data_IF_656255253717
#
_entry.id   IF_656255253717
#
_cell.length_a   1.000
_cell.length_b   1.000
_cell.length_c   1.000
_cell.angle_alpha   90.00
_cell.angle_beta   90.00
_cell.angle_gamma   90.00
#
_symmetry.space_group_name_H-M   'P 1'
#
loop_
_entity.id
_entity.type
_entity.pdbx_description
1 polymer ?
#
# COMPACT_ATOMS: atom_id res chain seq x y z
N UNK A 1 -13.54 5.39 31.12
CA UNK A 1 -12.68 6.20 30.59
C UNK A 1 -10.62 5.70 31.50
N UNK A 2 -10.25 5.25 30.87
CA UNK A 2 -8.53 4.60 30.94
C UNK A 2 -7.51 6.16 31.19
N UNK A 3 -7.48 6.02 32.50
CA UNK A 3 -6.80 7.43 32.95
C UNK A 3 -5.61 7.11 32.78
N UNK A 4 -4.51 7.08 31.61
CA UNK A 4 -3.50 6.74 30.84
C UNK A 4 -2.56 8.02 30.91
N UNK A 5 -1.68 7.87 32.62
CA UNK A 5 -1.06 8.75 32.99
C UNK A 5 0.35 9.19 31.70
N UNK A 6 -0.25 10.47 30.87
CA UNK A 6 1.28 10.79 30.23
C UNK A 6 2.62 10.18 30.32
N UNK A 7 3.11 10.68 31.55
CA UNK A 7 4.30 10.45 32.21
C UNK A 7 4.44 9.04 32.17
N UNK A 8 4.04 7.98 32.15
CA UNK A 8 4.28 6.18 32.22
C UNK A 8 5.71 6.16 30.53
N UNK A 9 5.68 6.61 29.39
CA UNK A 9 6.45 6.59 28.74
C UNK A 9 8.05 7.41 28.85
N UNK A 10 7.84 8.04 29.68
CA UNK A 10 9.03 9.23 30.23
C UNK A 10 9.78 7.57 31.06
N UNK A 11 9.26 6.64 31.70
CA UNK A 11 10.40 5.79 32.15
C UNK A 11 10.91 5.03 31.14
N UNK A 12 10.12 4.41 29.78
CA UNK A 12 10.56 3.61 28.95
C UNK A 12 12.14 3.61 28.57
N UNK A 13 13.03 3.08 29.01
CA UNK A 13 13.99 3.03 28.20
C UNK A 13 14.15 2.27 26.72
N UNK A 14 14.63 3.49 25.58
CA UNK A 14 14.56 3.36 24.38
C UNK A 14 16.16 2.56 23.69
N UNK A 15 16.09 1.07 23.86
CA UNK A 15 17.16 0.62 23.10
C UNK A 15 17.39 0.54 21.66
N UNK A 16 18.96 0.84 21.61
CA UNK A 16 19.22 1.57 20.19
C UNK A 16 18.83 -0.39 19.33
N UNK A 17 19.35 -0.83 20.06
CA UNK A 17 18.98 -2.33 19.23
C UNK A 17 17.16 -2.50 18.33
N UNK A 18 16.15 -1.98 19.35
CA UNK A 18 14.93 -1.90 18.76
C UNK A 18 14.56 -0.41 17.69
N UNK A 19 15.67 0.15 17.49
CA UNK A 19 15.29 1.32 16.44
C UNK A 19 15.97 0.95 15.38
N UNK A 20 17.57 0.57 15.36
CA UNK A 20 17.56 -0.77 14.68
C UNK A 20 17.13 -1.80 14.09
N UNK A 21 16.09 -2.17 14.43
CA UNK A 21 15.13 -3.32 14.30
C UNK A 21 14.10 -2.64 13.43
N UNK A 22 13.51 -1.52 13.77
CA UNK A 22 12.45 -0.45 13.12
C UNK A 22 12.81 0.08 11.92
N UNK A 23 14.06 0.43 11.92
CA UNK A 23 14.65 0.84 10.61
C UNK A 23 14.93 -0.51 9.44
N UNK A 24 15.62 -1.30 9.88
CA UNK A 24 15.83 -2.55 9.27
C UNK A 24 14.53 -3.21 8.74
N UNK A 25 13.51 -3.21 9.41
CA UNK A 25 11.79 -4.03 9.07
C UNK A 25 11.22 -2.80 7.52
N UNK A 26 11.68 -1.64 7.93
CA UNK A 26 10.86 -0.61 6.52
C UNK A 26 12.45 -0.85 5.68
N UNK A 27 13.43 -0.88 5.66
CA UNK A 27 14.26 -1.11 4.43
C UNK A 27 13.56 -3.16 3.62
N UNK A 28 13.42 -3.97 4.33
CA UNK A 28 13.57 -4.95 4.23
C UNK A 28 12.06 -4.85 3.70
N UNK A 29 10.95 -4.71 4.21
CA UNK A 29 9.62 -4.31 3.70
C UNK A 29 9.37 -3.96 2.48
N UNK A 30 10.17 -2.84 1.98
CA UNK A 30 10.82 -1.59 0.91
C UNK A 30 11.21 -2.20 -0.15
N UNK A 31 12.15 -3.42 -0.29
CA UNK A 31 12.76 -4.21 -0.67
C UNK A 31 13.77 -3.28 -0.96
N UNK A 32 14.61 -2.65 0.12
CA UNK A 32 15.62 -1.33 -0.29
C UNK A 32 16.71 -2.53 0.43
N UNK A 33 16.78 -3.48 -0.81
CA UNK A 33 17.90 -4.88 -0.21
C UNK A 33 19.62 -4.16 -0.26
N UNK A 34 20.07 -3.38 -1.06
CA UNK A 34 21.45 -2.73 -1.21
C UNK A 34 21.53 -1.96 0.38
N UNK A 35 20.54 -1.08 0.32
CA UNK A 35 20.77 -0.52 1.27
C UNK A 35 20.49 -1.26 3.08
N UNK A 36 19.84 -2.11 3.02
CA UNK A 36 19.63 -2.78 4.20
C UNK A 36 20.81 -3.88 4.48
N UNK A 37 21.62 -4.47 3.54
CA UNK A 37 22.51 -5.04 3.48
C UNK A 37 24.02 -3.86 3.67
N UNK A 38 23.69 -2.82 3.76
CA UNK A 38 24.93 -1.78 3.97
C UNK A 38 24.49 -1.39 5.24
N UNK A 39 23.50 -1.15 5.92
CA UNK A 39 22.58 -0.97 7.28
C UNK A 39 23.59 -2.09 8.26
N UNK A 40 22.81 -3.34 7.36
CA UNK A 40 23.03 -4.37 8.63
C UNK A 40 24.67 -4.67 9.37
N UNK A 41 25.76 -4.04 7.93
CA UNK A 41 27.19 -4.52 7.90
C UNK A 41 27.71 -3.32 8.68
N UNK A 42 27.09 -1.61 8.66
CA UNK A 42 27.83 -0.99 9.20
C UNK A 42 27.53 -0.68 10.80
N UNK A 43 26.04 -1.61 11.14
CA UNK A 43 25.04 -1.90 12.57
C UNK A 43 25.25 -2.49 13.35
N UNK A 44 26.24 -3.66 12.68
CA UNK A 44 26.75 -4.96 13.53
C UNK A 44 25.84 -5.47 13.84
N UNK A 45 24.44 -5.67 13.44
CA UNK A 45 22.97 -6.53 13.56
C UNK A 45 23.24 -7.74 13.00
N UNK A 46 22.97 -9.29 13.77
CA UNK A 46 22.73 -10.45 13.53
C UNK A 46 21.45 -10.85 12.22
N UNK A 47 21.58 -10.69 11.31
CA UNK A 47 20.56 -11.26 10.03
C UNK A 47 19.65 -12.32 10.54
N UNK A 48 18.36 -12.23 10.70
CA UNK A 48 17.45 -12.98 10.73
C UNK A 48 17.46 -13.83 9.90
N UNK A 49 17.95 -15.34 9.20
CA UNK A 49 18.01 -16.43 8.50
C UNK A 49 17.15 -16.63 7.30
N UNK A 50 15.90 -15.72 7.30
CA UNK A 50 14.87 -15.94 6.28
C UNK A 50 14.19 -14.39 5.73
N UNK A 51 14.92 -13.46 6.70
CA UNK A 51 14.54 -11.75 6.42
C UNK A 51 14.82 -11.13 4.76
N UNK A 52 15.78 -11.72 4.03
CA UNK A 52 16.29 -11.19 2.91
C UNK A 52 15.45 -12.62 1.46
N UNK A 53 15.26 -13.45 2.15
CA UNK A 53 14.61 -14.15 1.12
C UNK A 53 13.41 -13.58 0.17
N UNK A 54 13.45 -13.90 -1.17
CA UNK A 54 12.18 -13.02 -2.04
C UNK A 54 12.39 -12.06 -2.31
N UNK A 55 13.39 -10.82 -1.91
CA UNK A 55 13.21 -9.39 -1.86
C UNK A 55 13.42 -9.38 -3.24
N UNK A 56 14.64 -9.80 -3.87
CA UNK A 56 14.82 -9.31 -5.24
C UNK A 56 13.67 -10.06 -6.37
N UNK A 57 12.84 -11.09 -6.03
CA UNK A 57 11.63 -10.89 -6.81
C UNK A 57 10.14 -10.29 -6.36
N UNK A 58 10.53 -10.16 -5.09
CA UNK A 58 9.13 -8.63 -4.54
C UNK A 58 9.89 -7.28 -5.14
N UNK A 59 10.98 -7.21 -4.82
CA UNK A 59 11.37 -5.59 -5.82
C UNK A 59 11.08 -6.08 -7.34
N UNK A 60 11.13 -6.93 -7.70
CA UNK A 60 10.92 -7.50 -9.17
C UNK A 60 9.12 -6.82 -9.60
N UNK A 61 8.79 -7.54 -8.67
CA UNK A 61 7.25 -7.15 -8.66
C UNK A 61 6.52 -6.32 -8.60
N UNK A 62 6.92 -5.68 -7.57
CA UNK A 62 6.74 -3.62 -7.34
C UNK A 62 7.12 -3.33 -8.72
N UNK A 63 8.24 -3.28 -9.07
CA UNK A 63 8.55 -2.77 -10.39
C UNK A 63 8.14 -2.63 -11.32
N UNK A 64 7.58 -3.86 -11.85
CA UNK A 64 6.91 -4.03 -13.09
C UNK A 64 5.09 -3.40 -12.91
N UNK A 65 4.59 -3.50 -11.54
CA UNK A 65 3.46 -3.17 -11.29
C UNK A 65 3.20 -1.51 -10.94
N UNK A 66 4.59 -0.57 -10.67
CA UNK A 66 4.96 0.43 -11.00
C UNK A 66 5.13 1.45 -12.48
N UNK A 67 5.35 0.27 -12.76
CA UNK A 67 5.90 0.86 -14.60
C UNK A 67 4.75 0.61 -15.23
N UNK A 68 3.66 0.37 -14.55
CA UNK A 68 2.22 -0.23 -15.95
C UNK A 68 2.48 -2.10 -16.01
N UNK A 69 3.15 -2.45 -16.26
CA UNK A 69 3.26 -3.84 -16.69
C UNK A 69 2.51 -4.76 -15.90
N UNK A 70 1.34 -4.47 -15.63
CA UNK A 70 0.81 -5.42 -14.38
C UNK A 70 0.65 -6.59 -14.76
N UNK A 71 0.71 -7.26 -15.75
CA UNK A 71 0.73 -8.82 -16.50
C UNK A 71 1.74 -9.37 -16.06
N UNK A 72 3.13 -8.93 -16.31
CA UNK A 72 4.25 -9.39 -15.95
C UNK A 72 4.35 -9.46 -14.36
N UNK A 73 3.72 -7.97 -13.24
CA UNK A 73 4.08 -8.53 -12.17
C UNK A 73 2.82 -9.44 -11.86
N UNK A 74 1.81 -9.79 -12.04
CA UNK A 74 0.84 -10.61 -12.11
C UNK A 74 1.59 -12.01 -12.08
N UNK A 75 2.19 -12.43 -13.05
CA UNK A 75 2.82 -13.36 -13.44
C UNK A 75 4.01 -13.82 -12.53
N UNK A 76 4.81 -12.81 -11.92
CA UNK A 76 5.28 -13.22 -10.76
C UNK A 76 5.31 -13.38 -9.44
N UNK A 77 3.77 -12.45 -8.82
CA UNK A 77 2.93 -12.54 -7.67
C UNK A 77 2.37 -14.44 -7.68
N UNK A 78 2.02 -14.99 -8.98
CA UNK A 78 1.61 -16.41 -9.16
C UNK A 78 3.04 -17.07 -8.67
N UNK A 79 3.93 -16.87 -9.27
CA UNK A 79 5.18 -17.93 -9.19
C UNK A 79 5.60 -17.91 -7.71
N UNK A 80 5.41 -16.87 -6.89
CA UNK A 80 6.02 -16.31 -5.85
C UNK A 80 5.47 -16.74 -4.87
N UNK A 81 4.09 -16.22 -4.68
CA UNK A 81 2.49 -16.62 -3.98
C UNK A 81 1.37 -17.69 -4.84
N UNK A 82 1.78 -18.38 -5.19
CA UNK A 82 0.36 -19.17 -5.96
C UNK A 82 -0.67 -19.25 -5.15
N UNK A 83 -2.05 -19.24 -6.12
CA UNK A 83 -3.33 -18.83 -6.21
C UNK A 83 -3.65 -17.22 -5.23
N UNK A 84 -2.80 -16.47 -5.14
CA UNK A 84 -3.24 -15.53 -4.12
C UNK A 84 -4.29 -14.25 -5.11
N UNK A 85 -3.41 -14.12 -6.24
CA UNK A 85 -4.57 -12.93 -7.21
C UNK A 85 -6.17 -14.11 -7.42
N UNK A 86 -6.21 -15.18 -7.08
CA UNK A 86 -7.81 -15.94 -7.47
C UNK A 86 -8.50 -16.03 -6.30
N UNK A 87 -7.50 -15.85 -5.15
CA UNK A 87 -8.48 -15.45 -3.65
C UNK A 87 -8.08 -14.34 -3.47
N UNK A 88 -7.43 -13.15 -3.46
CA UNK A 88 -7.38 -11.72 -3.58
C UNK A 88 -8.20 -11.01 -4.82
N UNK A 89 -9.55 -11.21 -4.79
CA UNK A 89 -10.59 -10.70 -5.89
C UNK A 89 -9.79 -8.94 -6.40
N UNK A 90 -9.70 -8.38 -4.77
CA UNK A 90 -9.33 -6.64 -4.67
C UNK A 90 -8.43 -6.62 -5.41
N UNK A 91 -7.54 -7.54 -5.08
CA UNK A 91 -6.12 -6.89 -5.75
C UNK A 91 -5.73 -7.44 -7.25
N UNK A 92 -6.31 -8.91 -7.53
CA UNK A 92 -6.65 -8.84 -9.03
C UNK A 92 -7.37 -7.71 -9.54
N UNK A 93 -8.37 -7.14 -9.29
CA UNK A 93 -9.03 -6.35 -10.39
C UNK A 93 -8.18 -4.54 -10.06
N UNK A 94 -7.47 -4.50 -9.31
CA UNK A 94 -6.85 -3.43 -9.08
C UNK A 94 -5.51 -4.05 -10.15
N UNK A 95 -4.75 -4.77 -10.02
CA UNK A 95 -3.90 -4.84 -11.21
C UNK A 95 -4.18 -5.23 -12.84
N UNK A 96 -5.27 -5.87 -12.93
CA UNK A 96 -5.83 -5.62 -13.93
C UNK A 96 -7.02 -4.00 -14.98
N UNK A 97 -6.89 -3.60 -13.17
CA UNK A 97 -7.14 -1.51 -13.86
C UNK A 97 -5.86 -0.89 -14.24
N UNK A 98 -5.01 -1.75 -14.00
CA UNK A 98 -3.43 -1.22 -14.23
C UNK A 98 -2.89 -1.15 -15.84
N UNK A 99 -3.12 -2.36 -16.05
CA UNK A 99 -2.90 -2.93 -17.46
C UNK A 99 -3.92 -2.21 -18.48
N UNK A 100 -5.07 -1.68 -18.02
CA UNK A 100 -6.09 -1.50 -18.84
C UNK A 100 -5.84 0.20 -19.00
N UNK A 101 -5.49 1.13 -17.84
CA UNK A 101 -4.68 2.26 -17.85
C UNK A 101 -3.21 2.23 -18.73
N UNK A 102 -2.61 1.26 -18.51
CA UNK A 102 -1.13 1.45 -19.56
C UNK A 102 -1.50 0.84 -21.11
N UNK A 103 -2.39 0.40 -21.05
CA UNK A 103 -3.01 0.44 -23.06
C UNK A 103 -3.67 1.81 -23.08
N UNK A 104 -4.29 2.24 -22.23
CA UNK A 104 -4.87 3.89 -22.54
C UNK A 104 -3.81 4.67 -22.31
N UNK A 105 -2.83 4.89 -21.71
CA UNK A 105 -1.66 5.06 -21.73
C UNK A 105 -1.13 5.27 -22.79
N UNK A 106 -0.87 4.18 -23.60
CA UNK A 106 -0.34 4.06 -24.91
C UNK A 106 -0.66 4.33 -25.78
N UNK A 107 -2.30 4.62 -26.03
CA UNK A 107 -3.18 4.70 -27.31
C UNK A 107 -3.43 3.89 -28.00
N UNK A 108 -3.70 2.78 -27.29
CA UNK A 108 -4.09 1.13 -27.49
C UNK A 108 -5.22 1.09 -27.07
N UNK A 109 -6.38 1.94 -27.93
CA UNK A 109 -8.18 1.99 -27.58
C UNK A 109 -8.58 0.84 -27.62
N UNK A 110 -8.20 0.09 -29.06
CA UNK A 110 -9.06 -1.38 -29.61
C UNK A 110 -8.48 -1.78 -28.49
N UNK A 111 -7.13 -2.84 -27.84
CA UNK A 111 -6.79 -3.58 -26.88
C UNK A 111 -6.79 -3.15 -25.56
N UNK A 112 -7.41 -2.18 -25.65
CA UNK A 112 -8.48 -1.70 -23.81
C UNK A 112 -9.33 -2.13 -23.89
N UNK A 113 -10.23 -1.99 -25.07
CA UNK A 113 -11.90 -2.04 -25.16
C UNK A 113 -11.43 -3.66 -24.69
N UNK A 114 -11.18 -4.37 -25.39
CA UNK A 114 -10.76 -5.91 -25.96
C UNK A 114 -10.33 -6.40 -24.38
N UNK A 115 -9.58 -6.09 -23.92
CA UNK A 115 -9.35 -6.39 -22.37
C UNK A 115 -10.10 -6.24 -21.20
N UNK A 116 -11.19 -4.95 -21.48
CA UNK A 116 -11.81 -4.47 -20.35
C UNK A 116 -12.85 -5.35 -20.38
N UNK A 117 -13.63 -5.61 -22.32
CA UNK A 117 -14.62 -6.69 -21.99
C UNK A 117 -14.86 -7.82 -21.39
N UNK A 118 -13.39 -8.48 -21.68
CA UNK A 118 -12.70 -10.13 -21.26
C UNK A 118 -12.21 -10.02 -19.90
N UNK A 119 -11.57 -9.05 -19.23
CA UNK A 119 -11.30 -9.13 -17.62
C UNK A 119 -11.90 -8.40 -17.22
N UNK A 120 -12.00 -7.10 -17.38
CA UNK A 120 -12.70 -6.34 -16.27
C UNK A 120 -14.60 -6.72 -16.19
N UNK A 121 -15.04 -6.80 -17.52
CA UNK A 121 -16.91 -6.98 -17.48
C UNK A 121 -16.99 -8.30 -16.27
N UNK A 122 -16.28 -8.93 -15.75
CA UNK A 122 -17.20 -9.84 -14.86
C UNK A 122 -16.90 -9.23 -13.55
N UNK A 123 -15.97 -8.11 -13.26
CA UNK A 123 -16.21 -7.41 -12.11
C UNK A 123 -17.53 -6.49 -11.91
N UNK A 124 -18.01 -6.20 -13.16
CA UNK A 124 -19.54 -5.22 -13.09
C UNK A 124 -20.59 -5.88 -12.71
N UNK A 125 -20.79 -7.33 -12.36
CA UNK A 125 -21.43 -8.01 -11.48
C UNK A 125 -21.80 -7.46 -9.81
N UNK A 126 -20.35 -7.21 -9.42
CA UNK A 126 -20.53 -6.83 -8.11
C UNK A 126 -20.80 -5.49 -7.82
N UNK A 127 -21.44 -5.11 -7.29
CA UNK A 127 -21.77 -3.73 -6.71
C UNK A 127 -20.60 -2.93 -6.28
N UNK A 128 -20.07 -3.60 -5.25
CA UNK A 128 -18.01 -3.40 -4.83
C UNK A 128 -17.50 -2.53 -6.14
N UNK A 129 -17.29 -2.99 -6.86
CA UNK A 129 -16.26 -2.62 -8.25
C UNK A 129 -16.98 -1.92 -9.20
N UNK A 130 -18.61 -1.72 -9.30
CA UNK A 130 -19.18 -0.47 -10.61
C UNK A 130 -18.83 0.76 -10.15
N UNK A 131 -18.66 1.75 -9.56
CA UNK A 131 -18.19 2.78 -9.18
C UNK A 131 -16.80 3.32 -9.91
N UNK A 132 -15.75 2.20 -9.36
CA UNK A 132 -14.23 2.08 -9.79
C UNK A 132 -14.55 1.54 -11.18
N UNK A 133 -14.85 0.99 -11.99
CA UNK A 133 -15.28 0.43 -13.43
C UNK A 133 -15.84 1.43 -14.00
N UNK A 134 -16.63 2.50 -13.77
CA UNK A 134 -17.41 2.93 -14.28
C UNK A 134 -16.61 4.55 -14.84
N UNK A 135 -15.60 4.71 -13.55
CA UNK A 135 -14.76 5.91 -13.61
C UNK A 135 -13.41 5.67 -14.37
N UNK A 136 -13.20 4.15 -14.95
CA UNK A 136 -12.16 2.94 -15.62
C UNK A 136 -13.06 3.93 -16.83
N UNK A 137 -13.80 3.21 -17.26
CA UNK A 137 -14.82 3.35 -19.17
C UNK A 137 -14.32 4.26 -18.99
N UNK A 138 -14.83 5.99 -18.46
CA UNK A 138 -14.87 6.88 -18.80
C UNK A 138 -13.95 7.57 -19.42
N UNK A 139 -12.81 7.11 -18.65
CA UNK A 139 -11.22 7.37 -19.23
C UNK A 139 -11.36 6.83 -21.30
N UNK A 140 -11.90 6.13 -21.40
CA UNK A 140 -12.45 5.91 -22.91
C UNK A 140 -13.18 7.11 -23.27
N UNK A 141 -13.91 7.81 -23.14
CA UNK A 141 -14.76 8.97 -23.62
C UNK A 141 -13.56 9.71 -24.09
N UNK A 142 -12.72 10.05 -24.04
CA UNK A 142 -11.20 11.28 -24.28
C UNK A 142 -10.29 10.84 -24.97
N UNK A 143 -10.12 11.51 -26.54
CA UNK A 143 -8.79 11.23 -27.10
C UNK A 143 -7.69 11.38 -26.34
N UNK A 144 -7.13 11.75 -25.22
CA UNK A 144 -6.44 12.11 -24.48
C UNK A 144 -6.82 11.80 -22.83
N UNK A 145 -7.04 10.60 -22.68
CA UNK A 145 -7.09 10.23 -21.18
C UNK A 145 -6.38 11.22 -20.22
N UNK A 146 -5.72 11.60 -20.14
CA UNK A 146 -5.32 12.81 -18.95
C UNK A 146 -5.96 13.88 -19.05
N UNK A 147 -6.97 14.27 -19.99
CA UNK A 147 -7.54 15.72 -19.80
C UNK A 147 -9.35 15.18 -19.38
N UNK A 148 -9.12 13.71 -19.17
CA UNK A 148 -10.10 12.83 -18.00
C UNK A 148 -10.41 13.52 -16.45
N UNK A 149 -11.86 14.14 -16.25
CA UNK A 149 -11.82 13.86 -14.76
C UNK A 149 -11.64 13.09 -13.81
N UNK A 150 -11.25 11.51 -14.87
CA UNK A 150 -10.95 10.58 -14.18
C UNK A 150 -8.96 10.12 -14.08
N UNK A 151 -8.38 11.42 -14.71
CA UNK A 151 -6.89 11.37 -14.84
C UNK A 151 -6.13 10.60 -13.49
N UNK A 152 -6.75 11.07 -12.17
CA UNK A 152 -6.16 10.77 -11.19
C UNK A 152 -5.51 9.24 -10.95
N UNK A 153 -6.23 8.32 -12.07
CA UNK A 153 -6.25 7.43 -12.15
C UNK A 153 -4.85 6.18 -12.92
N UNK A 154 -4.44 7.63 -13.67
CA UNK A 154 -3.99 6.93 -14.45
C UNK A 154 -1.71 7.88 -14.06
N UNK A 155 -2.33 8.02 -12.64
CA UNK A 155 -0.83 9.07 -12.04
C UNK A 155 -0.35 8.00 -11.46
N UNK A 156 1.10 8.49 -10.88
CA UNK A 156 2.29 7.52 -10.39
C UNK A 156 1.62 6.97 -8.79
N UNK A 157 0.93 8.04 -8.06
CA UNK A 157 0.17 7.89 -6.76
C UNK A 157 -0.33 6.89 -6.67
N UNK A 158 -1.46 6.26 -7.73
CA UNK A 158 -2.89 5.29 -7.97
C UNK A 158 -1.55 3.91 -8.29
N UNK A 159 -0.55 4.08 -9.17
CA UNK A 159 0.33 2.63 -9.35
C UNK A 159 1.36 2.45 -8.42
N UNK A 160 1.51 3.69 -7.68
CA UNK A 160 2.31 3.47 -6.36
C UNK A 160 1.17 2.72 -5.03
N UNK A 161 0.22 3.10 -4.79
CA UNK A 161 -0.88 2.44 -4.17
C UNK A 161 -1.43 0.85 -4.36
N UNK A 162 -1.22 0.65 -5.51
CA UNK A 162 -1.53 -0.97 -5.89
C UNK A 162 -0.34 -1.68 -5.76
N UNK A 163 0.94 -1.37 -5.94
CA UNK A 163 2.45 -1.71 -5.73
C UNK A 163 2.05 -1.54 -4.41
N UNK A 164 1.54 -1.03 -3.28
CA UNK A 164 2.06 -1.36 -2.24
C UNK A 164 0.97 -2.25 -1.63
N UNK A 165 -0.21 -1.96 -1.93
CA UNK A 165 -1.50 -3.18 -1.92
C UNK A 165 -0.61 -4.56 -2.02
N UNK A 166 0.11 -4.88 -3.23
CA UNK A 166 0.22 -6.07 -3.70
C UNK A 166 1.18 -6.39 -2.87
N UNK A 167 2.56 -5.97 -2.32
CA UNK A 167 3.54 -6.21 -1.45
C UNK A 167 2.88 -6.79 -0.19
N UNK A 168 2.46 -5.81 0.28
CA UNK A 168 1.53 -5.98 1.63
C UNK A 168 0.55 -7.63 1.61
N UNK A 169 -0.52 -8.15 0.43
CA UNK A 169 -0.51 -8.87 0.20
C UNK A 169 0.35 -10.08 -0.14
N UNK A 170 1.15 -10.26 -0.74
CA UNK A 170 2.59 -10.87 -0.86
C UNK A 170 2.93 -10.81 0.35
N UNK A 171 3.57 -10.50 1.65
CA UNK A 171 4.00 -10.50 3.29
C UNK A 171 2.94 -11.42 3.77
N UNK A 172 1.76 -10.75 3.85
CA UNK A 172 0.47 -11.30 4.11
C UNK A 172 0.66 -13.03 4.25
N UNK A 173 0.71 -13.79 2.89
CA UNK A 173 0.11 -14.95 2.86
C UNK A 173 1.58 -15.91 2.62
N UNK A 174 3.13 -15.00 3.08
CA UNK A 174 4.14 -15.55 3.41
C UNK A 174 4.64 -15.98 5.05
N UNK A 175 3.25 -15.09 5.88
CA UNK A 175 2.85 -14.76 7.31
C UNK A 175 3.94 -14.10 7.86
N UNK A 176 4.14 -12.84 6.99
CA UNK A 176 4.94 -11.48 7.61
C UNK A 176 4.10 -10.32 7.35
N UNK A 177 4.48 -9.06 8.54
CA UNK A 177 3.72 -8.20 8.53
C UNK A 177 3.34 -7.25 6.87
N UNK A 178 2.12 -7.38 7.38
CA UNK A 178 1.72 -6.68 6.21
C UNK A 178 1.93 -4.61 6.33
N UNK A 179 2.52 -4.41 7.00
CA UNK A 179 3.42 -3.36 7.43
C UNK A 179 4.65 -3.58 8.37
N UNK A 180 5.54 -2.70 7.60
CA UNK A 180 6.77 -2.32 8.50
C UNK A 180 6.69 -2.17 10.30
N UNK A 181 7.53 -2.23 11.05
CA UNK A 181 7.35 -1.78 12.34
C UNK A 181 7.11 -0.48 12.42
N UNK A 182 7.95 0.82 11.59
CA UNK A 182 8.12 1.68 11.46
C UNK A 182 6.92 2.42 10.61
N UNK A 183 5.91 2.13 9.81
CA UNK A 183 4.76 2.33 9.29
C UNK A 183 3.47 1.83 10.20
N UNK A 184 3.73 0.73 11.03
CA UNK A 184 2.89 0.77 12.36
C UNK A 184 2.78 1.63 13.53
N UNK A 185 4.10 2.00 13.77
CA UNK A 185 4.21 3.19 14.92
C UNK A 185 3.71 4.24 14.16
N UNK A 186 4.15 4.71 12.79
CA UNK A 186 3.31 6.40 12.70
C UNK A 186 2.25 6.36 12.19
N UNK A 187 1.50 5.03 11.80
CA UNK A 187 0.12 4.85 12.09
C UNK A 187 -0.51 4.94 13.52
N UNK A 188 0.15 4.24 14.29
CA UNK A 188 -0.57 4.70 16.08
C UNK A 188 -0.26 5.95 16.26
N UNK A 189 0.70 6.27 16.18
CA UNK A 189 0.80 8.23 16.77
C UNK A 189 0.25 8.75 15.81
N UNK A 190 -0.20 8.77 14.62
CA UNK A 190 -1.22 9.41 13.86
C UNK A 190 -2.33 9.56 14.66
N UNK A 191 -2.62 8.20 14.78
CA UNK A 191 -4.17 7.81 15.98
C UNK A 191 -4.50 8.24 16.93
N UNK A 192 -2.99 8.18 17.76
CA UNK A 192 -2.93 8.50 19.14
C UNK A 192 -3.00 9.98 19.61
N UNK A 193 -2.34 10.84 17.83
CA UNK A 193 -2.18 12.28 18.07
C UNK A 193 -3.70 13.31 17.91
N UNK A 194 -4.45 12.39 16.94
CA UNK A 194 -5.86 12.66 16.52
C UNK A 194 -6.68 12.28 17.30
N UNK A 195 -6.42 11.40 18.65
CA UNK A 195 -7.76 11.02 19.58
C UNK A 195 -7.05 12.27 20.69
N UNK A 196 -5.90 12.33 21.02
CA UNK A 196 -5.71 13.52 21.78
C UNK A 196 -5.80 14.79 21.32
N UNK A 197 -6.09 15.45 20.31
CA UNK A 197 -6.37 16.39 19.66
C UNK A 197 -7.74 16.83 20.10
N UNK A 198 -9.02 15.27 19.42
CA UNK A 198 -10.31 16.02 19.58
C UNK A 198 -10.63 15.85 21.32
N UNK A 199 -9.21 14.97 21.85
CA UNK A 199 -10.00 15.09 23.69
C UNK A 199 -10.13 16.25 23.91
N UNK A 200 -8.84 17.35 23.85
CA UNK A 200 -8.76 18.80 24.00
C UNK A 200 -9.81 19.59 23.53
N UNK A 201 -10.00 19.53 21.96
CA UNK A 201 -10.93 19.91 21.88
C UNK A 201 -12.65 20.13 22.51
N UNK A 202 -12.54 18.88 23.01
CA UNK A 202 -14.11 18.45 23.81
C UNK A 202 -14.03 19.03 25.42
N UNK A 203 -12.49 19.04 25.78
CA UNK A 203 -12.36 19.64 27.29
C UNK A 203 -12.39 21.30 27.13
N UNK A 204 -12.26 22.01 25.88
CA UNK A 204 -12.08 23.10 26.47
C UNK A 204 -13.85 23.64 25.76
N UNK A 205 -14.18 23.36 24.90
CA UNK A 205 -16.00 23.48 25.38
C UNK A 205 -16.69 23.21 25.98
N UNK A 206 -16.47 21.83 27.08
CA UNK A 206 -16.84 21.63 28.36
C UNK A 206 -16.59 22.48 29.47
N UNK A 207 -15.10 22.98 29.25
CA UNK A 207 -15.05 24.30 29.77
C UNK A 207 -15.48 25.83 29.58
N UNK A 208 -15.72 26.29 27.98
CA UNK A 208 -16.48 27.30 27.71
C UNK A 208 -18.12 27.20 28.04
N UNK A 209 -18.95 26.01 28.35
CA UNK A 209 -20.25 25.70 28.93
C UNK A 209 -20.29 25.99 30.22
N UNK A 210 -18.96 25.78 31.26
CA UNK A 210 -18.95 26.21 32.77
C UNK A 210 -18.51 27.53 32.89
N UNK A 211 -17.97 27.68 32.07
CA UNK A 211 -18.02 29.73 32.25
C UNK A 211 -18.88 30.14 32.11
N UNK A 212 -20.37 30.01 31.22
CA UNK A 212 -21.42 30.71 30.79
C UNK A 212 -22.54 30.73 31.36
N UNK A 213 -22.65 29.54 32.96
CA UNK A 213 -23.43 29.33 33.76
C UNK A 213 -23.23 30.02 35.55
#
# INVERSE_FOLDING_TARGET
>A
MMDFDPKLYENVAINDADVRNIVLSYLVHNCFKETAEAFISCTGMNQPANYLVDMDLRKSIFIFAMEGNALKAMELTEHLTPNLLEEENDLRFDLLSLHFVDLLSSRKFTEALEFAQTKLAPFGKSPKYMQKLEDFMALLAYDEPDCSPMFHLMRSDYRQTIADNLNQAILARVNLPSYSSMETLIQQTTVVTQCLHQELGKVLEEVDERCCA
#
